data_IF_549641357901
#
_entry.id   IF_549641357901
#
_cell.length_a   1.000
_cell.length_b   1.000
_cell.length_c   1.000
_cell.angle_alpha   90.00
_cell.angle_beta   90.00
_cell.angle_gamma   90.00
#
_symmetry.space_group_name_H-M   'P 1'
#
loop_
_entity.id
_entity.type
_entity.pdbx_description
1 polymer ?
#
# COMPACT_ATOMS: atom_id res chain seq x y z
N UNK A 1 5.30 -4.64 -23.00
CA UNK A 1 6.52 -3.98 -21.50
C UNK A 1 5.00 -3.29 -20.76
N UNK A 2 4.62 -3.91 -19.28
CA UNK A 2 3.77 -2.81 -18.45
C UNK A 2 3.91 -2.30 -17.41
N UNK A 3 3.86 -1.22 -17.21
CA UNK A 3 4.47 -0.34 -15.95
C UNK A 3 3.82 -0.31 -14.24
N UNK A 4 4.62 -0.76 -14.04
CA UNK A 4 3.90 -1.02 -12.33
C UNK A 4 4.19 0.06 -11.88
N UNK A 5 3.28 0.05 -10.60
CA UNK A 5 3.53 1.36 -9.66
C UNK A 5 3.11 0.77 -8.41
N UNK A 6 4.04 0.13 -7.36
CA UNK A 6 4.00 0.00 -6.13
C UNK A 6 3.52 1.22 -5.47
N UNK A 7 2.91 1.02 -3.97
CA UNK A 7 2.91 1.82 -3.26
C UNK A 7 3.08 1.39 -1.85
N UNK A 8 3.36 1.30 -0.82
CA UNK A 8 3.64 0.65 0.28
C UNK A 8 4.28 1.19 1.27
N UNK A 9 3.29 1.51 2.46
CA UNK A 9 3.49 2.25 3.59
C UNK A 9 4.31 1.13 4.98
N UNK A 10 5.23 1.70 5.49
CA UNK A 10 5.41 1.15 6.64
C UNK A 10 6.05 -0.53 6.33
N UNK A 11 5.82 -1.92 6.69
CA UNK A 11 5.73 -3.01 6.44
C UNK A 11 4.91 -3.65 5.63
N UNK A 12 4.35 -2.78 4.89
CA UNK A 12 3.57 -2.81 3.65
C UNK A 12 4.99 -3.06 2.67
N UNK A 13 5.74 -2.31 2.54
CA UNK A 13 7.18 -2.60 1.73
C UNK A 13 7.28 -4.06 1.93
N UNK A 14 7.57 -4.92 2.75
CA UNK A 14 7.92 -6.28 2.89
C UNK A 14 7.37 -7.16 2.08
N UNK A 15 6.12 -6.71 1.39
CA UNK A 15 5.28 -7.52 0.63
C UNK A 15 5.38 -7.46 -0.58
N UNK A 16 5.96 -5.87 -0.88
CA UNK A 16 6.00 -5.47 -2.50
C UNK A 16 7.45 -5.99 -3.07
N UNK A 17 8.94 -6.52 -2.27
CA UNK A 17 10.05 -7.29 -3.06
C UNK A 17 9.84 -7.92 -3.47
N UNK A 18 9.13 -9.27 -3.50
CA UNK A 18 8.65 -10.00 -4.34
C UNK A 18 8.05 -9.94 -5.66
N UNK A 19 7.04 -8.91 -5.37
CA UNK A 19 6.26 -9.00 -6.24
C UNK A 19 7.11 -7.49 -7.32
N UNK A 20 7.52 -6.82 -6.94
CA UNK A 20 8.66 -5.80 -8.02
C UNK A 20 9.88 -6.30 -8.30
N UNK A 21 10.55 -7.56 -7.95
CA UNK A 21 11.44 -8.83 -8.59
C UNK A 21 10.99 -9.15 -9.26
N UNK A 22 9.69 -10.05 -9.59
CA UNK A 22 8.98 -10.18 -10.64
C UNK A 22 8.43 -9.24 -12.00
N UNK A 23 8.39 -8.25 -11.34
CA UNK A 23 7.45 -7.39 -12.74
C UNK A 23 9.18 -7.13 -13.26
N UNK A 24 9.93 -6.92 -12.57
CA UNK A 24 11.57 -6.50 -12.80
C UNK A 24 12.26 -7.51 -13.92
N UNK A 25 11.89 -8.71 -13.74
CA UNK A 25 11.83 -10.37 -14.48
C UNK A 25 12.13 -10.30 -15.66
N UNK A 26 10.61 -9.39 -15.73
CA UNK A 26 9.70 -9.92 -16.99
C UNK A 26 9.95 -8.87 -17.83
N UNK A 27 10.84 -7.58 -17.45
CA UNK A 27 11.23 -6.24 -18.27
C UNK A 27 10.28 -5.70 -18.27
N UNK A 28 9.77 -5.26 -17.24
CA UNK A 28 8.59 -4.45 -16.98
C UNK A 28 9.39 -3.16 -16.02
N UNK A 29 9.27 -1.69 -16.15
CA UNK A 29 9.31 -0.94 -15.18
C UNK A 29 8.59 -0.86 -14.20
N UNK A 30 9.03 -0.57 -12.84
CA UNK A 30 8.96 -0.74 -11.71
C UNK A 30 9.22 1.08 -10.87
N UNK A 31 7.91 1.74 -10.86
CA UNK A 31 7.94 3.04 -10.09
C UNK A 31 7.51 2.42 -8.29
N UNK A 32 8.13 2.91 -8.03
CA UNK A 32 8.20 2.08 -6.15
C UNK A 32 7.76 3.46 -5.33
N UNK A 33 6.89 3.66 -4.75
CA UNK A 33 6.24 5.01 -3.76
C UNK A 33 6.24 4.06 -2.63
N UNK A 34 7.93 4.59 -1.18
CA UNK A 34 7.84 3.81 -0.18
C UNK A 34 7.78 4.92 1.03
N UNK A 35 6.82 4.26 1.25
CA UNK A 35 5.89 5.27 2.64
C UNK A 35 6.56 5.08 4.03
N UNK A 36 7.27 5.98 4.61
CA UNK A 36 7.55 5.52 5.69
C UNK A 36 6.79 6.74 7.11
N UNK A 37 7.07 6.63 8.31
CA UNK A 37 6.52 7.45 9.57
C UNK A 37 8.06 8.50 9.85
N UNK A 38 9.04 7.28 9.92
CA UNK A 38 10.20 7.40 11.07
C UNK A 38 11.51 7.27 10.18
N UNK A 39 12.62 7.59 9.96
CA UNK A 39 13.94 7.86 9.22
C UNK A 39 14.40 6.08 9.94
N UNK A 40 14.04 6.20 10.97
CA UNK A 40 14.54 4.78 11.39
C UNK A 40 13.78 3.48 11.28
N UNK A 41 12.34 4.03 10.68
CA UNK A 41 11.80 2.30 10.47
C UNK A 41 12.05 2.33 8.59
N UNK A 42 12.88 2.96 8.08
CA UNK A 42 13.25 2.96 6.90
C UNK A 42 14.10 1.10 6.77
N UNK A 43 13.98 -0.12 6.01
CA UNK A 43 14.61 -1.47 6.11
C UNK A 43 14.47 -2.16 4.66
N UNK A 44 15.53 -2.57 4.59
CA UNK A 44 15.96 -3.47 3.41
C UNK A 44 16.10 -2.49 2.13
N UNK A 45 16.78 -1.46 2.62
CA UNK A 45 16.75 0.25 0.95
C UNK A 45 17.56 -0.76 -0.45
N UNK A 46 18.52 -1.76 -0.40
CA UNK A 46 19.17 -2.20 -1.34
C UNK A 46 18.32 -3.52 -1.78
N UNK A 47 16.96 -4.20 -1.98
CA UNK A 47 15.99 -4.95 -1.75
C UNK A 47 15.07 -3.70 -2.49
N UNK A 48 14.64 -2.64 -2.27
CA UNK A 48 13.47 -1.88 -2.72
C UNK A 48 14.41 -1.41 -3.82
N UNK A 49 15.33 -1.02 -3.82
CA UNK A 49 15.98 -0.43 -4.61
C UNK A 49 16.57 -1.30 -6.02
N UNK A 50 16.71 -2.77 -5.40
CA UNK A 50 17.09 -3.95 -6.74
C UNK A 50 15.59 -4.55 -7.79
N UNK A 51 14.77 -4.14 -6.70
CA UNK A 51 13.49 -4.05 -7.10
C UNK A 51 12.53 -3.48 -7.81
N UNK A 52 12.95 -2.11 -8.26
CA UNK A 52 12.15 -1.15 -8.66
C UNK A 52 13.52 -0.25 -9.90
N UNK A 53 12.72 0.54 -11.36
CA UNK A 53 13.51 1.02 -11.75
C UNK A 53 13.63 2.52 -11.16
N UNK A 54 12.84 2.48 -10.33
CA UNK A 54 12.78 3.81 -9.44
C UNK A 54 12.22 4.03 -8.03
N UNK A 55 12.65 5.05 -7.37
CA UNK A 55 12.20 4.86 -5.89
C UNK A 55 11.63 5.77 -5.75
N UNK A 56 10.74 6.22 -5.09
CA UNK A 56 9.93 7.78 -4.48
C UNK A 56 10.51 7.40 -2.86
N UNK A 57 11.14 7.79 -1.92
CA UNK A 57 11.16 7.69 -0.12
C UNK A 57 10.25 8.90 -0.47
N UNK A 58 9.45 8.03 0.65
CA UNK A 58 8.05 9.40 1.20
C UNK A 58 8.76 9.33 3.12
N UNK A 59 9.02 10.38 3.66
CA UNK A 59 9.06 9.87 4.87
C UNK A 59 8.47 11.04 5.86
N UNK A 60 7.71 10.97 7.02
CA UNK A 60 6.82 12.08 7.67
C UNK A 60 7.80 12.80 8.65
N UNK A 61 9.24 12.50 9.15
CA UNK A 61 10.05 13.02 10.28
C UNK A 61 11.66 13.67 9.13
N UNK A 62 11.60 13.38 8.09
CA UNK A 62 12.61 14.33 7.25
C UNK A 62 12.95 13.44 5.74
N UNK A 63 14.04 14.14 5.01
CA UNK A 63 14.21 13.46 4.12
C UNK A 63 15.01 11.59 4.04
N UNK A 64 14.82 11.23 3.16
CA UNK A 64 15.94 9.64 2.98
C UNK A 64 16.29 9.90 1.80
N UNK A 65 18.09 9.76 2.45
CA UNK A 65 18.98 9.61 1.25
C UNK A 65 18.99 8.78 0.51
N UNK A 66 19.07 9.57 -1.07
CA UNK A 66 18.75 8.03 -2.47
C UNK A 66 20.46 7.72 -2.26
N UNK A 67 20.82 6.58 -2.86
CA UNK A 67 21.83 6.14 -3.21
C UNK A 67 21.87 5.92 -4.83
N UNK A 68 20.65 6.38 -5.34
CA UNK A 68 20.59 6.48 -7.07
C UNK A 68 20.00 7.50 -7.68
N UNK A 69 20.63 8.05 -8.82
CA UNK A 69 20.50 9.32 -9.02
C UNK A 69 18.87 9.21 -10.01
N UNK A 70 18.76 8.22 -10.16
CA UNK A 70 16.97 7.98 -10.51
C UNK A 70 15.76 8.13 -9.57
N UNK A 71 16.85 7.62 -8.24
CA UNK A 71 15.47 8.04 -7.09
C UNK A 71 15.24 9.44 -6.76
N UNK A 72 13.74 9.57 -6.24
CA UNK A 72 13.70 10.96 -5.30
C UNK A 72 13.52 10.49 -3.63
N UNK A 73 13.51 11.75 -3.10
CA UNK A 73 12.86 11.61 -1.63
C UNK A 73 11.97 12.84 -1.03
N UNK A 74 10.95 12.63 -0.75
CA UNK A 74 10.13 13.70 -0.34
C UNK A 74 9.92 13.75 1.54
N UNK A 75 10.15 14.94 2.46
CA UNK A 75 10.02 15.09 3.60
C UNK A 75 8.46 15.08 3.46
N UNK A 76 7.35 13.97 3.54
CA UNK A 76 6.31 13.87 3.22
C UNK A 76 5.36 12.80 3.49
N UNK A 77 4.18 12.56 3.52
CA UNK A 77 3.14 11.35 3.93
C UNK A 77 3.57 11.05 2.00
N UNK A 78 3.11 9.95 2.29
CA UNK A 78 3.28 9.10 0.57
C UNK A 78 2.00 9.58 -0.34
N UNK A 79 0.99 10.12 -0.24
CA UNK A 79 -0.01 10.48 -0.91
C UNK A 79 0.47 11.94 -1.86
N UNK A 80 0.92 12.68 -0.76
CA UNK A 80 2.11 14.15 -0.89
C UNK A 80 2.80 14.13 -2.00
N UNK A 81 3.67 12.54 -1.74
CA UNK A 81 5.30 12.36 -2.97
C UNK A 81 4.34 11.90 -4.11
N UNK A 82 3.55 11.34 -3.83
CA UNK A 82 2.94 11.02 -5.34
C UNK A 82 2.14 12.20 -5.67
N UNK A 83 1.77 13.10 -5.35
CA UNK A 83 1.59 14.57 -5.69
C UNK A 83 2.78 15.30 -6.31
N UNK A 84 3.65 15.48 -5.22
CA UNK A 84 4.96 16.13 -6.01
C UNK A 84 5.87 15.15 -7.18
N UNK A 85 5.82 13.88 -7.00
CA UNK A 85 6.09 13.73 -7.71
C UNK A 85 5.75 13.93 -9.71
N UNK A 86 4.78 13.79 -9.51
CA UNK A 86 3.76 14.14 -10.50
C UNK A 86 3.99 15.76 -11.63
N UNK A 87 4.41 16.63 -10.32
CA UNK A 87 4.81 17.73 -10.32
C UNK A 87 6.39 18.09 -11.32
N UNK A 88 7.37 17.12 -10.92
CA UNK A 88 8.55 16.95 -11.54
C UNK A 88 8.71 16.17 -12.42
N UNK A 89 9.77 16.60 -13.45
CA UNK A 89 9.92 15.67 -14.72
C UNK A 89 11.00 14.72 -13.88
N UNK A 90 10.23 13.57 -14.22
CA UNK A 90 10.60 12.43 -13.69
C UNK A 90 10.92 10.82 -14.66
N UNK A 91 11.74 10.02 -14.72
CA UNK A 91 11.69 8.90 -15.69
C UNK A 91 10.69 8.15 -16.17
N UNK A 92 10.09 8.20 -15.31
CA UNK A 92 8.31 7.35 -15.66
C UNK A 92 7.22 7.98 -15.26
N UNK A 93 6.47 8.42 -16.61
CA UNK A 93 5.38 9.26 -15.87
C UNK A 93 3.99 8.53 -15.69
N UNK A 94 3.44 9.47 -14.90
CA UNK A 94 2.54 8.01 -14.45
C UNK A 94 1.29 8.02 -15.55
N UNK A 95 1.46 8.46 -16.55
CA UNK A 95 0.69 8.56 -17.64
C UNK A 95 0.87 6.96 -18.30
N UNK A 96 1.69 6.66 -17.63
CA UNK A 96 2.44 5.50 -18.69
C UNK A 96 1.93 4.27 -17.74
N UNK A 97 1.53 4.43 -16.53
CA UNK A 97 1.69 3.56 -15.53
C UNK A 97 -0.24 2.68 -16.06
N UNK A 98 -0.21 0.97 -15.90
CA UNK A 98 -0.54 0.21 -16.60
C UNK A 98 -1.33 -0.58 -15.12
N UNK A 99 -0.77 -0.27 -14.18
CA UNK A 99 -1.10 -1.19 -12.65
C UNK A 99 -0.49 -0.49 -11.68
N UNK A 100 -1.24 -0.38 -10.67
CA UNK A 100 -1.07 0.25 -9.43
C UNK A 100 -1.41 -1.33 -8.50
N UNK A 101 -0.41 -1.39 -7.04
CA UNK A 101 -0.91 -1.70 -6.06
C UNK A 101 -0.42 -1.25 -4.83
N UNK A 102 -1.23 -0.96 -4.36
CA UNK A 102 -1.17 -0.26 -2.97
C UNK A 102 -1.50 -1.51 -2.07
N UNK A 103 -0.49 -1.70 -0.75
CA UNK A 103 -0.32 -2.28 0.19
C UNK A 103 0.38 -1.14 1.83
N UNK A 104 -0.04 -1.17 2.55
CA UNK A 104 -0.34 -0.60 3.82
C UNK A 104 -1.31 -0.49 4.87
N UNK A 105 -1.79 0.79 5.84
CA UNK A 105 -2.78 0.48 6.30
C UNK A 105 -3.92 0.85 5.56
N UNK A 106 -5.40 0.68 6.33
CA UNK A 106 -6.42 0.73 5.46
C UNK A 106 -6.36 2.37 5.05
N UNK A 107 -6.17 3.06 6.07
CA UNK A 107 -5.83 5.01 5.76
C UNK A 107 -5.58 4.95 5.01
N UNK A 108 -4.06 4.81 4.78
CA UNK A 108 -2.79 4.67 3.80
C UNK A 108 -4.03 4.80 2.45
N UNK A 109 -4.53 3.04 2.21
CA UNK A 109 -5.07 2.61 0.98
C UNK A 109 -6.26 3.59 0.55
N UNK A 110 -6.64 3.44 1.65
CA UNK A 110 -8.06 4.90 1.54
C UNK A 110 -7.62 6.31 0.96
N UNK A 111 -6.50 6.80 1.01
CA UNK A 111 -5.79 7.91 1.09
C UNK A 111 -5.59 8.29 -0.60
N UNK A 112 -5.02 7.32 -1.05
CA UNK A 112 -4.23 6.53 -1.97
C UNK A 112 -5.49 6.63 -2.89
N UNK A 113 -6.49 5.97 -2.53
CA UNK A 113 -7.74 5.53 -3.57
C UNK A 113 -8.23 6.66 -3.55
N UNK A 114 -8.27 7.72 -2.96
CA UNK A 114 -9.24 9.03 -3.06
C UNK A 114 -8.46 9.78 -4.14
N UNK A 115 -6.98 10.12 -3.46
CA UNK A 115 -6.26 11.04 -4.64
C UNK A 115 -6.05 10.49 -6.15
N UNK A 116 -6.05 8.95 -5.82
CA UNK A 116 -5.61 8.44 -7.26
C UNK A 116 -7.58 9.26 -8.21
N UNK A 117 -8.27 8.87 -7.51
CA UNK A 117 -9.79 9.47 -8.10
C UNK A 117 -10.27 11.02 -8.50
N UNK A 118 -8.96 11.87 -7.45
CA UNK A 118 -9.56 13.14 -7.55
C UNK A 118 -8.09 14.04 -8.35
N UNK A 119 -7.03 14.29 -7.91
CA UNK A 119 -6.19 14.73 -7.90
C UNK A 119 -5.36 14.60 -8.90
N UNK A 120 -4.95 13.06 -8.79
CA UNK A 120 -4.29 12.14 -9.66
C UNK A 120 -5.06 11.55 -10.89
N UNK A 121 -6.08 12.00 -11.39
CA UNK A 121 -6.91 11.04 -12.32
C UNK A 121 -6.51 11.99 -13.43
N UNK A 122 -5.76 13.00 -13.56
CA UNK A 122 -6.27 13.46 -15.12
C UNK A 122 -4.23 12.94 -15.17
N UNK A 123 -3.63 12.54 -14.62
CA UNK A 123 -2.21 12.19 -14.67
C UNK A 123 -1.70 10.59 -14.77
N UNK A 124 -2.85 10.01 -14.28
CA UNK A 124 -3.10 8.67 -14.98
C UNK A 124 -3.86 8.09 -15.95
N UNK A 125 -3.08 6.96 -16.80
CA UNK A 125 -3.61 6.35 -17.77
C UNK A 125 -5.36 6.10 -17.30
N UNK A 126 -5.79 6.04 -18.36
CA UNK A 126 -7.50 6.54 -17.64
C UNK A 126 -7.71 4.54 -17.53
N UNK A 127 -7.26 3.94 -18.22
CA UNK A 127 -7.70 1.72 -18.06
C UNK A 127 -6.26 1.37 -17.19
N UNK A 128 -6.48 2.18 -16.42
CA UNK A 128 -4.91 1.31 -15.48
C UNK A 128 -5.53 0.53 -14.48
N UNK A 129 -5.30 -1.08 -13.86
CA UNK A 129 -5.52 -1.85 -13.45
C UNK A 129 -5.06 -1.13 -11.61
N UNK A 130 -5.90 -1.31 -10.12
CA UNK A 130 -5.53 -0.74 -9.16
C UNK A 130 -5.98 -1.70 -8.00
N UNK A 131 -5.20 -2.51 -7.39
CA UNK A 131 -5.03 -3.77 -6.31
C UNK A 131 -4.61 -2.81 -5.09
N UNK A 132 -5.53 -3.56 -3.86
CA UNK A 132 -5.14 -2.94 -2.99
C UNK A 132 -5.54 -4.43 -1.84
N UNK A 133 -4.23 -4.65 -1.57
CA UNK A 133 -4.06 -6.30 -0.96
C UNK A 133 -4.17 -5.73 0.87
N UNK A 134 -5.62 -6.28 1.02
CA UNK A 134 -6.25 -5.81 1.92
C UNK A 134 -5.59 -6.95 3.35
N UNK A 135 -6.00 -6.10 4.61
CA UNK A 135 -5.77 -6.65 5.69
C UNK A 135 -6.66 -7.20 6.89
N UNK A 136 -7.83 -7.44 5.88
CA UNK A 136 -9.10 -7.86 7.04
C UNK A 136 -8.11 -8.70 8.22
N UNK A 137 -9.30 -8.56 8.86
CA UNK A 137 -8.59 -9.75 10.31
C UNK A 137 -9.30 -10.84 9.94
N UNK A 138 -8.31 -12.05 10.19
CA UNK A 138 -8.02 -13.30 9.78
C UNK A 138 -8.48 -14.18 11.39
N UNK A 139 -9.13 -15.51 11.19
CA UNK A 139 -9.15 -16.72 12.42
C UNK A 139 -8.89 -17.44 11.69
N UNK A 140 -9.58 -18.52 10.95
CA UNK A 140 -9.44 -19.58 10.34
C UNK A 140 -8.47 -19.79 9.13
N UNK A 141 -8.21 -18.87 8.25
CA UNK A 141 -7.10 -18.90 7.04
C UNK A 141 -7.82 -19.56 5.89
N UNK A 142 -8.51 -20.48 6.27
CA UNK A 142 -8.84 -21.67 5.55
C UNK A 142 -9.85 -21.66 4.23
N UNK A 143 -10.10 -20.64 3.94
CA UNK A 143 -10.68 -20.36 2.47
C UNK A 143 -12.18 -19.95 2.93
N UNK A 144 -13.06 -19.28 2.92
CA UNK A 144 -14.78 -19.16 3.23
C UNK A 144 -15.30 -19.81 4.03
N UNK A 145 -14.73 -20.23 5.31
CA UNK A 145 -14.81 -21.16 6.44
C UNK A 145 -15.83 -20.20 7.43
N UNK A 146 -14.80 -19.35 8.10
CA UNK A 146 -15.17 -18.60 9.78
C UNK A 146 -16.07 -17.51 9.06
N UNK A 147 -15.83 -16.16 7.71
CA UNK A 147 -16.02 -15.15 7.88
C UNK A 147 -15.70 -14.20 8.63
N UNK A 148 -14.56 -14.80 9.31
CA UNK A 148 -13.82 -13.16 10.01
C UNK A 148 -13.05 -12.37 9.15
N UNK A 149 -12.83 -12.53 7.86
CA UNK A 149 -11.82 -11.62 7.15
C UNK A 149 -12.78 -11.54 5.88
N UNK A 150 -14.43 -11.35 6.16
CA UNK A 150 -15.38 -10.94 5.03
C UNK A 150 -14.60 -9.65 5.01
N UNK A 151 -15.03 -9.20 3.95
CA UNK A 151 -14.83 -7.57 2.70
C UNK A 151 -15.67 -7.19 2.41
N UNK A 152 -16.27 -5.94 2.66
CA UNK A 152 -17.44 -5.62 1.47
C UNK A 152 -17.02 -5.06 0.68
N UNK A 153 -17.79 -5.03 -0.77
CA UNK A 153 -17.18 -4.65 -1.82
C UNK A 153 -18.51 -3.85 -2.30
N UNK A 154 -18.61 -2.68 -2.73
CA UNK A 154 -19.50 -1.61 -3.29
C UNK A 154 -19.20 -1.44 -4.81
N UNK A 155 -20.21 -1.28 -5.88
CA UNK A 155 -20.16 -1.04 -7.34
C UNK A 155 -21.64 -0.94 -7.56
N UNK A 156 -21.19 0.47 -8.12
CA UNK A 156 -22.84 0.80 -8.60
C UNK A 156 -24.12 0.77 -7.88
N UNK A 157 -23.76 0.87 -6.61
CA UNK A 157 -25.31 0.85 -5.57
C UNK A 157 -25.07 -0.90 -5.62
N UNK A 158 -24.76 -1.60 -6.21
CA UNK A 158 -24.49 -3.20 -5.81
C UNK A 158 -23.77 -3.47 -4.37
N UNK A 159 -24.22 -4.55 -3.12
CA UNK A 159 -23.32 -5.10 -2.46
C UNK A 159 -22.99 -6.18 -2.68
N UNK A 160 -21.42 -6.51 -2.74
CA UNK A 160 -20.78 -8.00 -2.33
C UNK A 160 -19.96 -8.10 -1.38
N UNK A 161 -19.55 -9.19 -1.10
CA UNK A 161 -19.05 -9.46 0.13
C UNK A 161 -17.62 -11.04 -0.63
N UNK A 162 -16.10 -10.45 -0.30
CA UNK A 162 -15.19 -11.31 -0.30
C UNK A 162 -14.90 -11.84 0.88
N UNK A 163 -13.99 -12.95 0.80
CA UNK A 163 -13.60 -13.67 1.80
C UNK A 163 -11.98 -13.08 1.58
N UNK A 164 -11.17 -12.16 1.96
CA UNK A 164 -9.93 -11.78 2.34
C UNK A 164 -8.86 -12.93 2.45
N UNK A 165 -9.11 -14.16 2.77
CA UNK A 165 -8.17 -15.29 3.35
C UNK A 165 -8.35 -15.96 1.40
N UNK A 166 -9.58 -16.06 0.70
CA UNK A 166 -9.54 -16.50 -0.82
C UNK A 166 -9.34 -15.59 -1.42
N UNK A 167 -9.22 -14.51 -1.77
CA UNK A 167 -9.13 -13.31 -2.48
C UNK A 167 -8.46 -12.28 -1.40
N UNK A 168 -6.75 -11.63 -0.82
CA UNK A 168 -6.83 -10.67 -0.18
C UNK A 168 -6.49 -9.62 -1.39
N UNK A 169 -6.24 -10.12 -2.43
CA UNK A 169 -5.44 -8.91 -3.55
C UNK A 169 -6.95 -8.00 -4.53
N UNK A 170 -7.29 -7.59 -3.89
CA UNK A 170 -8.90 -7.31 -3.99
C UNK A 170 -8.52 -5.86 -5.36
N UNK A 171 -9.76 -5.55 -6.08
CA UNK A 171 -9.59 -4.66 -6.78
C UNK A 171 -10.59 -3.58 -6.18
N UNK A 172 -9.55 -2.70 -5.92
CA UNK A 172 -9.51 -1.04 -5.23
C UNK A 172 -10.70 -0.59 -5.67
N UNK A 173 -11.23 -0.13 -6.39
CA UNK A 173 -12.23 0.32 -7.24
C UNK A 173 -13.63 0.34 -6.17
N UNK A 174 -13.75 -1.18 -5.86
CA UNK A 174 -14.95 -1.94 -4.79
C UNK A 174 -14.81 -1.93 -3.65
N UNK A 175 -13.31 -1.90 -3.08
CA UNK A 175 -13.75 -2.10 -1.34
C UNK A 175 -14.09 -1.00 -0.71
N UNK A 176 -15.04 -1.16 0.11
CA UNK A 176 -15.23 -0.23 1.40
C UNK A 176 -14.52 -0.28 2.36
N UNK A 177 -13.40 0.79 2.35
CA UNK A 177 -12.42 1.30 3.28
C UNK A 177 -12.99 1.39 4.69
N UNK A 178 -14.11 1.77 4.84
CA UNK A 178 -14.89 2.54 5.96
C UNK A 178 -15.42 1.03 6.35
N UNK A 179 -15.68 0.05 5.94
CA UNK A 179 -15.96 -1.10 6.39
C UNK A 179 -14.83 -2.21 6.67
N UNK A 180 -13.94 -1.53 6.02
CA UNK A 180 -12.78 -2.50 6.45
C UNK A 180 -11.93 -1.83 8.32
N UNK A 181 -12.32 -0.58 7.51
CA UNK A 181 -11.54 0.02 9.53
C UNK A 181 -12.31 -0.29 10.32
N UNK A 182 -13.75 -0.38 10.22
CA UNK A 182 -14.43 -0.66 11.42
C UNK A 182 -14.30 -2.14 11.56
N UNK A 183 -14.38 -2.73 10.94
CA UNK A 183 -13.76 -4.17 11.39
C UNK A 183 -12.34 -4.53 11.71
N UNK A 184 -11.63 -3.91 11.32
CA UNK A 184 -10.10 -3.75 11.99
C UNK A 184 -9.99 -3.53 13.88
N UNK A 185 -11.02 -2.59 14.00
CA UNK A 185 -10.77 -1.77 15.37
C UNK A 185 -12.07 -2.85 16.22
N UNK A 186 -12.40 -3.65 15.72
CA UNK A 186 -13.63 -4.57 16.27
C UNK A 186 -13.06 -5.36 17.84
N UNK A 187 -11.74 -5.52 17.90
CA UNK A 187 -10.46 -6.19 18.58
C UNK A 187 -10.32 -5.15 19.91
N UNK A 188 -10.23 -3.88 19.63
CA UNK A 188 -9.58 -2.47 20.29
C UNK A 188 -9.41 -2.60 21.62
N UNK A 189 -10.55 -3.04 22.27
CA UNK A 189 -10.34 -2.97 23.63
C UNK A 189 -9.59 -4.21 24.35
N UNK A 190 -9.75 -5.28 23.71
CA UNK A 190 -9.20 -6.57 23.74
C UNK A 190 -8.00 -6.41 24.03
N UNK A 191 -7.18 -5.51 22.46
CA UNK A 191 -5.56 -5.83 22.44
C UNK A 191 -5.07 -4.71 23.27
N UNK A 192 -5.79 -3.70 23.59
CA UNK A 192 -5.41 -3.02 24.58
C UNK A 192 -5.07 -3.53 26.12
N UNK A 193 -5.92 -4.20 26.51
CA UNK A 193 -5.92 -5.06 27.56
C UNK A 193 -4.87 -6.01 27.55
N UNK A 194 -5.13 -6.34 26.38
CA UNK A 194 -3.65 -7.85 26.18
C UNK A 194 -2.46 -6.56 26.26
N UNK A 195 -2.39 -5.24 25.60
CA UNK A 195 -1.00 -4.95 25.79
C UNK A 195 -0.73 -4.09 27.26
N UNK A 196 -1.56 -3.83 27.91
CA UNK A 196 -1.37 -3.76 28.94
C UNK A 196 -1.11 -5.10 30.07
N UNK A 197 -1.71 -5.92 29.94
CA UNK A 197 -1.34 -7.38 30.49
C UNK A 197 0.12 -7.89 30.13
N UNK A 198 0.71 -7.75 28.98
CA UNK A 198 2.03 -8.20 28.47
C UNK A 198 2.89 -7.14 29.52
N UNK A 199 2.88 -5.72 29.08
CA UNK A 199 4.18 -5.01 29.92
C UNK A 199 4.17 -5.39 31.52
N UNK A 200 2.93 -5.71 32.31
CA UNK A 200 2.87 -6.22 33.27
C UNK A 200 3.73 -7.56 33.72
N UNK A 201 3.63 -8.37 32.72
CA UNK A 201 4.26 -9.52 32.43
C UNK A 201 5.98 -9.22 32.70
N UNK A 202 6.63 -8.47 32.26
CA UNK A 202 7.54 -7.73 31.58
C UNK A 202 8.58 -7.09 32.51
N UNK A 203 7.41 -6.22 33.60
CA UNK A 203 7.81 -6.01 34.49
C UNK A 203 8.32 -6.53 35.73
N UNK A 204 7.75 -7.84 36.17
CA UNK A 204 7.86 -8.42 36.82
C UNK A 204 9.14 -9.45 36.65
#
# INVERSE_FOLDING_TARGET
MKNTMLVGGGVGNAVLFSIGRAFIERGNKVLYFAGYKKLNDVFKRTLIENTSSTVVWACEEGLIETSRVQDKSFHSNIVDAMISYQENTSDISLNSIDKIIVIGSDKMMKAVNEVRKTILKPYLKSDHTVISSVNSPMQCMMKEICARCIQRHVKAEEESFVYSCSNQDQNMEFIDFDFLNGRLRQNSLQEKLTAEWIKMCLYT
#
